data_IF_709853600618
#
_entry.id   IF_709853600618
#
_cell.length_a   1.000
_cell.length_b   1.000
_cell.length_c   1.000
_cell.angle_alpha   90.00
_cell.angle_beta   90.00
_cell.angle_gamma   90.00
#
_symmetry.space_group_name_H-M   'P 1'
#
loop_
_entity.id
_entity.type
_entity.pdbx_description
1 polymer ?
#
# COMPACT_ATOMS: atom_id res chain seq x y z
N UNK A 1 -26.39 54.36 62.28
CA UNK A 1 -27.44 53.19 62.15
C UNK A 1 -26.46 52.12 60.95
N UNK A 2 -25.88 51.32 62.29
CA UNK A 2 -26.16 50.18 62.75
C UNK A 2 -26.33 48.88 62.34
N UNK A 3 -24.82 48.20 62.45
CA UNK A 3 -24.70 46.77 62.88
C UNK A 3 -24.97 45.63 61.52
N UNK A 4 -24.39 44.73 60.45
CA UNK A 4 -23.70 43.59 61.43
C UNK A 4 -22.74 42.86 61.12
N UNK A 5 -21.49 42.71 61.69
CA UNK A 5 -20.43 41.65 61.45
C UNK A 5 -21.06 40.30 61.63
N UNK A 6 -20.59 39.49 60.91
CA UNK A 6 -20.56 37.89 61.79
C UNK A 6 -19.91 37.16 60.22
N UNK A 7 -18.25 37.40 60.45
CA UNK A 7 -17.58 35.83 60.70
C UNK A 7 -17.34 34.54 60.73
N UNK A 8 -16.24 34.10 59.97
CA UNK A 8 -15.65 32.36 60.42
C UNK A 8 -16.32 31.55 59.56
N UNK A 9 -15.73 30.41 59.01
CA UNK A 9 -14.52 29.61 59.66
C UNK A 9 -13.44 29.30 58.26
N UNK A 10 -12.84 29.43 59.03
CA UNK A 10 -11.28 28.18 57.95
C UNK A 10 -11.53 27.09 58.55
N UNK A 11 -11.51 25.71 57.28
CA UNK A 11 -10.73 24.56 57.29
C UNK A 11 -9.38 24.76 56.78
N UNK A 12 -8.30 24.31 57.20
CA UNK A 12 -6.82 24.53 56.68
C UNK A 12 -6.91 22.50 55.75
N UNK A 13 -5.73 22.17 55.07
CA UNK A 13 -4.94 21.17 54.91
C UNK A 13 -5.69 19.93 53.74
N UNK A 14 -5.15 19.55 52.61
CA UNK A 14 -3.47 19.33 52.76
C UNK A 14 -2.82 19.70 51.24
N UNK A 15 -1.59 20.12 51.28
CA UNK A 15 -0.71 19.56 49.80
C UNK A 15 -0.35 18.12 49.66
N UNK A 16 -0.51 18.35 48.14
CA UNK A 16 0.02 16.95 47.57
C UNK A 16 0.73 17.67 46.17
N UNK A 17 1.79 17.89 46.33
CA UNK A 17 2.17 18.29 44.63
C UNK A 17 2.80 17.31 44.26
N UNK A 18 2.31 16.78 42.76
CA UNK A 18 3.34 16.17 42.25
C UNK A 18 3.88 16.72 41.00
N UNK A 19 4.83 16.69 40.93
CA UNK A 19 5.74 17.34 39.44
C UNK A 19 4.76 16.74 38.16
N UNK A 20 5.02 18.00 36.99
CA UNK A 20 4.72 17.91 35.47
C UNK A 20 5.62 16.52 35.60
N UNK A 21 5.75 15.57 34.46
CA UNK A 21 6.20 14.57 33.54
C UNK A 21 5.14 15.17 32.36
N UNK A 22 5.95 15.27 31.56
CA UNK A 22 5.46 15.76 30.31
C UNK A 22 5.78 13.94 29.32
N UNK A 23 4.76 13.17 29.01
CA UNK A 23 4.85 12.39 28.51
C UNK A 23 4.31 12.16 26.94
N UNK A 24 5.47 12.49 25.95
CA UNK A 24 4.72 12.78 24.45
C UNK A 24 3.25 11.77 24.07
N UNK A 25 2.13 12.34 24.27
CA UNK A 25 0.93 11.78 23.64
C UNK A 25 0.96 11.74 22.59
N UNK A 26 1.36 10.11 22.00
CA UNK A 26 0.93 9.68 20.76
C UNK A 26 -0.51 9.10 20.30
N UNK A 27 -1.06 10.35 20.34
CA UNK A 27 -2.93 10.25 20.28
C UNK A 27 -3.41 9.23 19.16
N UNK A 28 -3.82 7.91 19.61
CA UNK A 28 -4.36 6.70 18.93
C UNK A 28 -5.38 6.97 17.80
N UNK A 29 -5.25 7.23 16.83
CA UNK A 29 -6.70 7.27 16.50
C UNK A 29 -7.61 6.30 16.65
N UNK A 30 -7.89 6.57 17.75
CA UNK A 30 -9.16 5.52 17.75
C UNK A 30 -9.99 5.97 17.01
N UNK A 31 -10.62 5.03 16.43
CA UNK A 31 -12.21 4.83 15.18
C UNK A 31 -13.09 4.31 16.17
N UNK A 32 -13.95 5.97 16.98
CA UNK A 32 -14.92 5.42 17.45
C UNK A 32 -15.80 4.72 16.92
N UNK A 33 -15.75 3.48 16.78
CA UNK A 33 -17.58 2.72 16.21
C UNK A 33 -18.33 2.54 17.26
N UNK A 34 -19.26 2.77 17.41
CA UNK A 34 -20.82 2.69 18.21
C UNK A 34 -21.13 1.94 17.87
N UNK A 35 -21.01 0.66 18.32
CA UNK A 35 -22.08 -0.26 18.05
C UNK A 35 -22.63 -0.72 19.75
N UNK A 36 -23.77 -0.43 19.75
CA UNK A 36 -24.65 -0.82 20.90
C UNK A 36 -24.25 -2.39 21.18
N UNK A 37 -24.46 -2.82 22.59
CA UNK A 37 -24.09 -4.12 22.96
C UNK A 37 -25.18 -4.76 22.28
N UNK A 38 -24.72 -6.00 21.65
CA UNK A 38 -25.48 -6.79 21.45
C UNK A 38 -24.69 -8.30 21.92
N UNK A 39 -25.02 -8.75 23.25
CA UNK A 39 -24.35 -9.73 23.57
C UNK A 39 -24.96 -10.95 22.91
N UNK A 40 -24.75 -11.71 21.99
CA UNK A 40 -25.06 -12.85 21.50
C UNK A 40 -23.70 -13.45 21.82
N UNK A 41 -23.97 -15.05 22.18
CA UNK A 41 -22.45 -15.97 22.33
C UNK A 41 -21.48 -16.25 21.52
N UNK A 42 -19.92 -15.35 22.02
CA UNK A 42 -19.28 -15.74 21.14
C UNK A 42 -18.69 -17.44 21.97
N UNK A 43 -18.48 -18.32 21.20
CA UNK A 43 -18.02 -19.31 20.62
C UNK A 43 -17.10 -18.98 20.85
N UNK A 44 -15.82 -19.97 21.41
CA UNK A 44 -14.69 -19.72 21.55
C UNK A 44 -14.25 -19.35 20.29
N UNK A 45 -13.37 -18.05 19.73
CA UNK A 45 -12.31 -17.92 18.96
C UNK A 45 -11.60 -19.19 19.38
N UNK A 46 -11.13 -20.14 18.11
CA UNK A 46 -9.96 -21.52 17.85
C UNK A 46 -8.70 -20.56 17.94
N UNK A 47 -8.00 -20.97 19.23
CA UNK A 47 -7.11 -20.44 19.14
C UNK A 47 -6.13 -20.35 18.01
N UNK A 48 -5.13 -19.22 17.88
CA UNK A 48 -3.98 -18.91 16.27
C UNK A 48 -3.51 -20.46 15.72
N UNK A 49 -3.81 -20.60 15.31
CA UNK A 49 -3.35 -22.28 14.94
C UNK A 49 -1.82 -22.04 13.75
N UNK A 50 -1.61 -20.71 13.93
CA UNK A 50 -0.96 -20.35 12.59
C UNK A 50 -0.82 -21.18 11.02
N UNK A 51 0.12 -22.28 10.72
CA UNK A 51 0.24 -22.47 9.72
C UNK A 51 -0.46 -23.88 9.55
N UNK A 52 -1.26 -24.40 10.76
CA UNK A 52 -1.59 -25.85 10.63
C UNK A 52 -3.09 -25.84 10.09
N UNK A 53 -2.80 -26.76 9.01
CA UNK A 53 -3.78 -27.22 8.01
C UNK A 53 -4.10 -25.90 6.46
N UNK A 54 -2.73 -24.96 6.52
CA UNK A 54 -2.53 -24.24 5.71
C UNK A 54 -1.26 -25.04 4.61
N UNK A 55 -0.26 -25.19 5.51
CA UNK A 55 0.76 -26.54 4.89
C UNK A 55 0.00 -27.73 4.73
N UNK A 56 0.81 -28.46 3.66
CA UNK A 56 0.27 -29.91 3.48
C UNK A 56 0.26 -30.62 4.51
N UNK A 57 -0.26 -32.24 5.03
CA UNK A 57 -0.16 -33.09 6.15
C UNK A 57 1.32 -33.81 6.07
N UNK A 58 2.06 -33.65 4.84
CA UNK A 58 3.50 -34.63 4.63
C UNK A 58 4.28 -33.75 4.52
N UNK A 59 5.91 -33.92 4.41
CA UNK A 59 6.89 -33.48 3.68
C UNK A 59 6.34 -33.33 2.27
N UNK A 60 6.67 -32.21 1.62
CA UNK A 60 6.62 -32.19 0.17
C UNK A 60 7.38 -33.22 -0.44
N UNK A 61 7.10 -34.00 -1.36
CA UNK A 61 8.37 -35.04 -2.07
C UNK A 61 9.72 -34.52 -2.70
N UNK A 62 9.13 -33.20 -3.16
CA UNK A 62 10.53 -31.96 -3.62
C UNK A 62 11.85 -31.62 -2.65
N UNK A 63 11.19 -32.28 -1.23
CA UNK A 63 11.98 -31.53 0.16
C UNK A 63 12.16 -33.47 1.06
N UNK A 64 11.19 -34.12 0.61
CA UNK A 64 11.57 -35.59 1.72
C UNK A 64 12.70 -36.20 1.59
N UNK A 65 13.61 -36.10 0.76
CA UNK A 65 14.71 -36.42 0.48
C UNK A 65 15.82 -35.46 -0.56
N UNK A 66 16.86 -35.40 0.31
CA UNK A 66 18.19 -34.63 0.03
C UNK A 66 19.14 -35.53 -0.54
N UNK A 67 20.07 -34.96 -1.45
CA UNK A 67 20.80 -35.35 -2.47
C UNK A 67 21.52 -36.58 -1.76
N UNK A 68 21.80 -37.78 -2.71
CA UNK A 68 22.72 -38.73 -2.21
C UNK A 68 24.49 -38.31 -2.14
N UNK A 69 24.85 -39.21 -1.21
CA UNK A 69 26.52 -39.25 -1.31
C UNK A 69 27.00 -38.10 -0.41
N UNK A 70 25.80 -37.20 0.63
CA UNK A 70 26.41 -35.99 1.65
C UNK A 70 27.22 -37.42 2.38
N UNK A 71 28.56 -36.57 2.99
CA UNK A 71 29.55 -37.15 3.73
C UNK A 71 30.02 -35.80 5.27
N UNK A 72 30.05 -36.61 5.88
CA UNK A 72 30.75 -35.39 7.37
C UNK A 72 29.69 -34.68 7.60
N UNK A 73 30.04 -32.97 8.12
CA UNK A 73 28.93 -32.41 8.11
C UNK A 73 28.06 -32.45 7.49
N UNK A 74 27.73 -32.28 5.82
CA UNK A 74 26.88 -31.99 5.32
C UNK A 74 25.57 -33.27 5.52
N UNK A 75 26.27 -34.46 5.70
CA UNK A 75 25.56 -35.58 6.42
C UNK A 75 23.96 -35.44 7.76
N UNK A 76 25.20 -34.96 8.82
CA UNK A 76 24.63 -34.18 10.11
C UNK A 76 23.85 -32.76 9.65
N UNK A 77 23.42 -32.15 8.77
CA UNK A 77 23.14 -30.76 8.26
C UNK A 77 21.71 -31.49 7.89
N UNK A 78 21.56 -32.48 6.73
CA UNK A 78 20.44 -32.94 6.21
C UNK A 78 19.87 -33.74 7.67
N UNK A 79 19.57 -34.41 8.29
CA UNK A 79 19.29 -34.80 9.55
C UNK A 79 18.97 -33.81 10.36
N UNK A 80 19.67 -32.70 10.22
CA UNK A 80 18.96 -31.67 11.08
C UNK A 80 17.81 -31.00 10.10
N UNK A 81 18.04 -30.76 9.27
CA UNK A 81 16.60 -30.13 8.15
C UNK A 81 15.93 -30.93 7.76
N UNK A 82 15.91 -32.40 7.86
CA UNK A 82 14.73 -33.05 7.87
C UNK A 82 13.68 -33.55 9.02
N UNK A 83 14.84 -33.41 10.32
CA UNK A 83 13.81 -33.21 11.89
C UNK A 83 13.39 -31.78 11.48
N UNK A 84 13.47 -30.40 11.08
CA UNK A 84 12.69 -29.57 11.16
C UNK A 84 11.49 -29.56 10.75
N UNK A 85 11.90 -30.16 9.11
CA UNK A 85 10.78 -30.30 8.03
C UNK A 85 9.89 -31.07 9.07
N UNK A 86 10.11 -32.52 9.50
CA UNK A 86 9.47 -33.18 10.00
C UNK A 86 8.12 -32.21 11.42
N UNK A 87 8.88 -31.54 11.89
CA UNK A 87 8.25 -30.46 13.05
C UNK A 87 7.63 -29.50 12.58
N UNK A 88 7.98 -29.23 11.42
CA UNK A 88 7.27 -27.97 10.69
C UNK A 88 6.03 -28.63 10.31
N UNK A 89 5.91 -29.53 9.44
CA UNK A 89 4.50 -30.51 8.78
C UNK A 89 3.50 -31.31 9.50
N UNK A 90 4.65 -31.80 10.72
CA UNK A 90 3.71 -33.49 10.83
C UNK A 90 3.73 -33.29 12.45
N UNK A 91 4.09 -32.50 13.14
CA UNK A 91 4.19 -31.83 14.33
C UNK A 91 2.96 -30.53 15.04
N UNK A 92 2.17 -30.92 15.99
CA UNK A 92 1.04 -29.50 16.24
C UNK A 92 1.82 -28.37 17.06
N UNK A 93 2.89 -27.64 16.50
CA UNK A 93 4.02 -26.33 16.82
C UNK A 93 2.88 -25.28 17.12
N UNK A 94 2.71 -24.57 18.52
CA UNK A 94 2.82 -23.64 18.83
C UNK A 94 3.12 -22.39 17.46
N UNK A 95 2.23 -21.50 17.44
CA UNK A 95 2.78 -20.18 16.57
C UNK A 95 4.25 -19.71 16.58
N UNK A 96 4.89 -19.56 17.85
CA UNK A 96 6.04 -19.17 18.57
C UNK A 96 7.10 -19.99 18.10
N UNK A 97 6.87 -21.77 18.34
CA UNK A 97 7.76 -22.70 17.72
C UNK A 97 8.02 -22.82 16.42
N UNK A 98 6.56 -22.61 15.60
CA UNK A 98 6.44 -22.38 14.34
C UNK A 98 7.59 -21.34 13.64
N UNK A 99 7.75 -20.01 13.87
CA UNK A 99 8.48 -19.26 13.56
C UNK A 99 9.46 -19.35 13.80
N UNK A 100 10.23 -20.20 15.33
CA UNK A 100 11.31 -20.42 15.49
C UNK A 100 12.11 -21.57 14.33
N UNK A 101 11.43 -22.34 14.13
CA UNK A 101 11.48 -23.52 13.25
C UNK A 101 11.92 -23.17 11.68
N UNK A 102 10.63 -22.15 11.31
CA UNK A 102 11.20 -21.60 10.00
C UNK A 102 12.22 -20.39 9.96
N UNK A 103 13.08 -19.92 11.26
CA UNK A 103 14.01 -19.45 11.38
C UNK A 103 15.42 -19.99 11.59
N UNK A 104 15.25 -21.32 12.04
CA UNK A 104 15.79 -22.62 12.04
C UNK A 104 16.17 -23.18 10.59
N UNK A 105 15.27 -23.44 10.03
CA UNK A 105 15.67 -23.89 8.46
C UNK A 105 16.01 -22.76 7.31
N UNK A 106 15.78 -21.41 8.01
CA UNK A 106 16.46 -20.42 7.13
C UNK A 106 18.01 -20.42 7.54
N UNK A 107 18.26 -20.62 8.92
CA UNK A 107 19.30 -20.83 9.26
C UNK A 107 20.49 -21.74 8.50
N UNK A 108 19.71 -23.03 8.23
CA UNK A 108 20.30 -24.04 7.44
C UNK A 108 20.71 -23.75 5.84
N UNK A 109 19.62 -22.83 5.60
CA UNK A 109 19.84 -22.87 3.84
C UNK A 109 20.97 -21.80 4.32
N UNK A 110 21.24 -20.83 4.50
CA UNK A 110 22.19 -19.90 4.70
C UNK A 110 24.02 -20.64 5.04
N UNK A 111 23.39 -21.56 5.56
CA UNK A 111 24.97 -22.36 6.16
C UNK A 111 25.10 -23.26 4.67
N UNK A 112 24.27 -23.93 3.97
CA UNK A 112 24.61 -24.55 2.56
C UNK A 112 24.64 -23.79 1.35
N UNK A 113 24.79 -22.29 1.52
CA UNK A 113 24.82 -21.53 0.77
C UNK A 113 26.36 -21.71 0.07
N UNK A 114 26.72 -21.79 -1.34
CA UNK A 114 28.02 -21.73 -2.16
C UNK A 114 28.32 -23.47 -2.19
N UNK A 115 27.18 -24.48 -1.73
CA UNK A 115 27.44 -25.89 -2.03
C UNK A 115 26.69 -26.51 -2.83
N UNK A 116 27.59 -26.62 -4.16
CA UNK A 116 27.40 -27.10 -5.05
C UNK A 116 26.29 -28.28 -5.27
N UNK A 117 26.48 -29.14 -4.53
CA UNK A 117 25.76 -30.74 -4.21
C UNK A 117 24.39 -30.51 -3.56
N UNK A 118 24.44 -29.18 -2.77
CA UNK A 118 22.88 -28.95 -2.35
C UNK A 118 22.17 -27.60 -2.86
N UNK A 119 22.39 -27.45 -4.36
CA UNK A 119 22.02 -26.21 -4.76
C UNK A 119 20.61 -26.02 -4.63
N UNK A 120 20.57 -27.00 -5.62
CA UNK A 120 19.12 -27.31 -6.30
C UNK A 120 17.73 -27.77 -5.12
N UNK A 121 18.69 -28.64 -4.29
CA UNK A 121 17.37 -29.10 -2.86
C UNK A 121 17.64 -27.47 -2.20
N UNK A 122 18.38 -27.00 -1.61
CA UNK A 122 18.50 -25.45 -0.79
C UNK A 122 17.17 -24.15 -1.79
N UNK A 123 17.70 -24.30 -3.18
CA UNK A 123 16.52 -23.56 -4.00
C UNK A 123 15.03 -23.86 -3.20
N UNK A 124 15.46 -24.99 -3.53
CA UNK A 124 13.82 -25.84 -2.86
C UNK A 124 13.01 -25.49 -1.65
N UNK A 125 13.93 -25.32 -0.78
CA UNK A 125 13.55 -25.39 0.28
C UNK A 125 13.15 -24.22 1.05
N UNK A 126 14.01 -23.56 0.51
CA UNK A 126 14.38 -22.12 0.62
C UNK A 126 12.70 -21.25 -0.07
N UNK A 127 12.63 -21.30 -1.11
CA UNK A 127 11.07 -21.31 -1.90
C UNK A 127 9.56 -21.44 -0.78
N UNK A 128 10.05 -22.46 -0.21
CA UNK A 128 8.99 -23.24 0.33
C UNK A 128 9.08 -22.69 2.00
N UNK A 129 10.10 -22.34 2.78
CA UNK A 129 10.20 -21.72 3.71
C UNK A 129 9.54 -20.13 3.34
N UNK A 130 10.15 -19.75 2.60
CA UNK A 130 10.08 -17.94 2.41
C UNK A 130 8.17 -17.43 1.94
N UNK A 131 8.05 -18.71 1.50
CA UNK A 131 6.58 -18.79 1.51
C UNK A 131 5.50 -18.96 3.15
N UNK A 132 5.85 -20.08 3.70
CA UNK A 132 5.49 -20.55 5.03
C UNK A 132 5.72 -19.11 5.61
N UNK A 133 7.02 -18.83 5.29
CA UNK A 133 6.83 -17.19 7.09
C UNK A 133 6.35 -16.34 6.01
N UNK A 134 6.27 -16.05 5.03
CA UNK A 134 5.06 -15.21 4.08
C UNK A 134 3.50 -14.95 4.73
N UNK A 135 3.19 -16.60 4.56
CA UNK A 135 2.02 -16.80 5.17
C UNK A 135 1.49 -16.54 6.38
N UNK A 136 2.29 -17.43 7.38
CA UNK A 136 2.56 -16.92 8.92
C UNK A 136 2.30 -14.95 9.02
N UNK A 137 3.40 -14.42 8.66
CA UNK A 137 3.17 -12.81 8.33
C UNK A 137 1.68 -12.80 7.71
N UNK A 138 1.54 -12.99 6.80
CA UNK A 138 0.22 -12.28 6.58
C UNK A 138 -0.96 -12.70 7.16
N UNK A 139 -1.00 -13.43 8.41
CA UNK A 139 -1.78 -14.07 8.96
C UNK A 139 -2.07 -13.24 10.43
N UNK A 140 -0.63 -12.77 10.75
CA UNK A 140 -0.53 -11.55 11.77
C UNK A 140 -0.74 -9.98 11.43
N UNK A 141 -1.00 -10.16 10.27
CA UNK A 141 -1.03 -8.63 9.83
C UNK A 141 -2.72 -8.19 10.39
N UNK A 142 -2.37 -7.15 11.09
CA UNK A 142 -3.64 -5.89 11.44
C UNK A 142 -3.93 -5.13 10.50
N UNK A 143 -5.04 -5.54 9.35
CA UNK A 143 -5.38 -5.41 8.54
C UNK A 143 -6.36 -3.70 8.64
N UNK A 144 -6.64 -3.45 10.10
CA UNK A 144 -7.13 -2.16 10.40
C UNK A 144 -5.85 -1.48 10.81
N UNK A 145 -4.95 -1.83 10.93
CA UNK A 145 -3.50 -1.10 10.67
C UNK A 145 -3.00 -0.57 9.21
N UNK A 146 -3.29 -1.69 8.26
CA UNK A 146 -2.99 -1.33 6.84
C UNK A 146 -3.63 -0.38 6.37
N UNK A 147 -4.91 -0.88 6.68
CA UNK A 147 -6.11 0.68 6.05
C UNK A 147 -5.96 1.69 6.34
N UNK A 148 -5.47 1.71 7.86
CA UNK A 148 -5.34 3.19 8.18
C UNK A 148 -4.31 3.56 7.55
N UNK A 149 -2.75 3.08 7.50
CA UNK A 149 -1.60 3.33 7.16
C UNK A 149 -1.60 3.76 5.72
N UNK A 150 -2.61 3.16 4.77
CA UNK A 150 -3.23 3.08 3.44
C UNK A 150 -3.39 4.67 3.27
N UNK A 151 -4.62 4.57 4.19
CA UNK A 151 -5.53 5.86 3.89
C UNK A 151 -5.11 7.28 4.50
N UNK A 152 -3.74 7.28 5.18
CA UNK A 152 -2.82 8.39 5.35
C UNK A 152 -1.97 8.56 4.78
N UNK A 153 -1.63 7.69 3.92
CA UNK A 153 -0.34 7.84 2.83
C UNK A 153 -1.17 8.31 1.95
N UNK A 154 -2.61 8.08 1.21
CA UNK A 154 -3.54 8.75 0.48
C UNK A 154 -3.70 10.47 0.71
N UNK A 155 -3.85 10.49 2.09
CA UNK A 155 -4.24 11.86 2.53
C UNK A 155 -2.98 12.72 2.65
N UNK A 156 -1.77 12.18 2.84
CA UNK A 156 -0.53 12.62 3.02
C UNK A 156 -0.32 13.29 0.78
N UNK A 157 -0.81 12.19 0.24
CA UNK A 157 -0.77 12.20 -1.31
C UNK A 157 -1.45 13.84 -1.62
N UNK A 158 -2.86 13.60 -1.05
CA UNK A 158 -3.66 14.89 -1.45
C UNK A 158 -3.01 15.91 -1.24
N UNK A 159 -2.18 16.34 0.52
CA UNK A 159 -2.00 17.23 1.20
C UNK A 159 -0.62 17.95 0.10
N UNK A 160 0.15 17.17 -0.31
CA UNK A 160 0.97 17.18 -0.99
C UNK A 160 0.72 17.42 -2.59
N UNK A 161 -0.45 17.35 -3.46
CA UNK A 161 -0.66 17.89 -4.04
C UNK A 161 -1.70 19.41 -4.22
N UNK A 162 -2.15 19.31 -3.00
CA UNK A 162 -2.92 20.42 -2.84
C UNK A 162 -1.81 22.05 -2.38
N UNK A 163 -0.64 21.28 -1.57
CA UNK A 163 0.51 22.52 -1.18
C UNK A 163 0.78 22.80 -2.88
N UNK A 164 1.29 21.70 -3.52
CA UNK A 164 1.87 22.15 -4.89
C UNK A 164 0.85 23.41 -5.44
N UNK A 165 -0.08 22.52 -5.91
CA UNK A 165 -0.72 23.28 -6.61
C UNK A 165 -0.89 24.95 -5.84
N UNK A 166 -1.37 25.00 -4.47
CA UNK A 166 -1.40 26.51 -3.94
C UNK A 166 -0.15 27.27 -4.23
N UNK A 167 1.18 26.38 -4.01
CA UNK A 167 2.63 27.09 -4.52
C UNK A 167 2.32 27.51 -5.59
N UNK A 168 1.91 27.00 -6.92
CA UNK A 168 2.00 27.52 -8.09
C UNK A 168 0.94 28.45 -8.38
N UNK A 169 -0.49 28.48 -7.55
CA UNK A 169 -1.10 29.57 -7.42
C UNK A 169 -0.69 31.00 -7.00
N UNK A 170 0.47 30.69 -6.17
CA UNK A 170 0.62 32.04 -5.75
C UNK A 170 1.99 32.33 -6.45
N UNK A 171 2.32 32.08 -7.74
CA UNK A 171 2.99 32.71 -8.74
C UNK A 171 2.50 33.53 -9.73
N UNK A 172 0.78 33.62 -9.54
CA UNK A 172 0.03 34.57 -10.41
C UNK A 172 -0.93 35.32 -9.85
N UNK A 173 -0.58 36.56 -10.17
CA UNK A 173 -1.85 37.80 -10.03
C UNK A 173 -2.86 37.53 -9.45
N UNK A 174 -3.56 36.23 -10.43
CA UNK A 174 -5.43 36.07 -9.81
C UNK A 174 -5.37 34.92 -9.18
N UNK A 175 -4.13 34.12 -8.77
CA UNK A 175 -4.02 33.20 -8.29
C UNK A 175 -4.88 32.68 -6.84
N UNK A 176 -5.22 33.70 -5.71
CA UNK A 176 -6.03 33.56 -5.00
C UNK A 176 -7.34 33.78 -5.40
N UNK A 177 -8.02 34.23 -6.45
CA UNK A 177 -9.30 33.32 -6.56
C UNK A 177 -9.43 32.32 -6.59
N UNK A 178 -8.38 31.33 -7.76
CA UNK A 178 -8.74 29.89 -7.90
C UNK A 178 -8.19 28.95 -6.41
N UNK A 179 -7.95 29.49 -5.20
CA UNK A 179 -7.27 28.72 -3.96
C UNK A 179 -8.40 29.04 -3.17
N UNK A 180 -9.21 30.09 -3.39
CA UNK A 180 -10.98 30.43 -2.72
C UNK A 180 -11.89 29.50 -3.64
N UNK A 181 -11.56 29.25 -4.66
CA UNK A 181 -12.69 28.49 -5.44
C UNK A 181 -12.44 26.84 -4.96
N UNK A 182 -11.43 26.24 -5.39
CA UNK A 182 -10.76 25.17 -4.88
C UNK A 182 -10.93 25.21 -3.32
N UNK A 183 -11.31 26.14 -2.44
CA UNK A 183 -10.78 25.64 -0.76
C UNK A 183 -9.61 24.97 -0.36
N UNK A 184 -8.68 25.65 -1.03
CA UNK A 184 -7.64 25.14 -0.96
C UNK A 184 -7.12 25.16 0.79
N UNK A 185 -6.78 25.92 1.39
CA UNK A 185 -6.91 26.86 2.65
C UNK A 185 -7.87 25.81 3.77
N UNK A 186 -9.31 25.56 3.31
CA UNK A 186 -9.96 24.26 4.21
C UNK A 186 -9.80 23.23 3.98
N UNK A 187 -9.03 22.53 2.75
CA UNK A 187 -8.48 21.16 2.30
C UNK A 187 -7.21 20.88 2.85
N UNK A 188 -6.22 22.45 2.92
CA UNK A 188 -5.01 21.78 4.26
C UNK A 188 -5.22 21.68 5.23
N UNK A 189 -6.15 22.84 5.79
CA UNK A 189 -6.57 22.22 7.34
C UNK A 189 -6.95 21.31 8.08
N UNK A 190 -8.21 20.46 6.87
CA UNK A 190 -8.96 19.51 7.12
C UNK A 190 -7.88 18.11 7.11
N UNK A 191 -6.57 18.50 6.25
CA UNK A 191 -5.96 17.07 6.10
C UNK A 191 -4.54 17.10 7.21
N UNK A 192 -4.47 18.55 8.18
CA UNK A 192 -3.56 18.46 9.03
C UNK A 192 -3.98 17.88 10.05
N UNK A 193 -5.78 18.26 10.79
CA UNK A 193 -6.51 18.53 11.85
C UNK A 193 -7.49 16.90 11.33
N UNK A 194 -7.17 15.63 11.88
CA UNK A 194 -7.75 14.57 12.14
C UNK A 194 -9.56 14.90 12.71
N UNK A 195 -9.57 16.28 12.30
CA UNK A 195 -11.29 16.39 13.10
C UNK A 195 -12.36 16.46 12.96
N UNK A 196 -12.47 15.82 11.80
CA UNK A 196 -13.56 15.42 11.60
C UNK A 196 -13.77 14.58 10.09
N UNK A 197 -13.71 13.11 10.14
CA UNK A 197 -14.30 12.00 8.56
C UNK A 197 -15.05 12.89 7.82
N UNK A 198 -15.93 13.50 7.69
CA UNK A 198 -17.13 14.09 7.87
C UNK A 198 -17.04 15.43 6.83
N UNK A 199 -16.45 16.25 7.44
CA UNK A 199 -16.12 17.58 6.41
C UNK A 199 -15.33 17.16 5.43
N UNK A 200 -14.16 16.70 5.89
CA UNK A 200 -12.63 15.99 4.43
C UNK A 200 -13.52 15.09 3.27
N UNK A 201 -14.08 14.40 3.57
CA UNK A 201 -15.25 13.81 2.82
C UNK A 201 -15.87 14.56 2.33
N UNK A 202 -16.55 15.67 2.68
CA UNK A 202 -17.90 16.49 1.63
C UNK A 202 -17.21 17.27 0.79
N UNK A 203 -15.89 17.79 1.36
CA UNK A 203 -15.00 18.86 0.70
C UNK A 203 -14.49 18.35 -0.45
N UNK A 204 -13.44 16.86 -0.08
CA UNK A 204 -12.94 16.19 -1.34
C UNK A 204 -14.19 15.98 -2.19
N UNK A 205 -15.42 15.41 -1.92
CA UNK A 205 -16.62 15.57 -3.11
C UNK A 205 -17.14 16.69 -3.60
N UNK A 206 -16.96 17.55 -3.21
CA UNK A 206 -17.15 19.06 -4.06
C UNK A 206 -16.20 19.34 -4.68
N UNK A 207 -14.97 19.13 -4.46
CA UNK A 207 -13.57 19.44 -5.21
C UNK A 207 -13.56 18.42 -6.49
N UNK A 208 -14.09 16.69 -6.32
CA UNK A 208 -14.62 16.27 -7.57
C UNK A 208 -15.63 16.43 -8.65
N UNK A 209 -16.71 16.93 -8.09
CA UNK A 209 -17.65 17.89 -8.54
C UNK A 209 -17.04 18.77 -9.46
N UNK A 210 -16.14 19.84 -8.81
CA UNK A 210 -15.65 21.01 -9.51
C UNK A 210 -14.63 20.62 -10.92
N UNK A 211 -13.80 19.47 -10.65
CA UNK A 211 -13.13 18.78 -11.91
C UNK A 211 -14.27 18.55 -12.62
N UNK A 212 -14.88 17.14 -12.30
CA UNK A 212 -15.81 17.29 -13.20
C UNK A 212 -16.72 17.69 -14.27
N UNK A 213 -17.48 19.30 -13.49
CA UNK A 213 -17.76 20.30 -14.55
C UNK A 213 -16.73 20.87 -14.60
N UNK A 214 -15.51 20.58 -14.98
CA UNK A 214 -14.71 21.92 -15.57
C UNK A 214 -14.69 22.09 -17.43
N UNK A 215 -15.50 20.63 -17.81
CA UNK A 215 -15.79 21.06 -19.11
C UNK A 215 -16.84 21.96 -19.66
N UNK A 216 -17.64 22.40 -18.34
CA UNK A 216 -18.96 23.22 -18.92
C UNK A 216 -18.58 24.65 -18.54
N UNK A 217 -17.15 25.07 -18.00
CA UNK A 217 -16.86 26.34 -17.76
C UNK A 217 -17.20 26.92 -19.35
N UNK A 218 -17.76 28.11 -19.55
CA UNK A 218 -17.93 29.05 -20.30
C UNK A 218 -16.61 29.66 -21.10
N UNK A 219 -16.15 29.83 -19.78
CA UNK A 219 -14.42 30.65 -20.79
C UNK A 219 -13.54 29.81 -21.22
N UNK A 220 -12.85 29.82 -22.16
CA UNK A 220 -12.07 28.77 -22.80
C UNK A 220 -10.62 29.01 -22.26
N UNK A 221 -9.91 30.01 -21.91
CA UNK A 221 -8.98 30.36 -21.25
C UNK A 221 -8.76 29.73 -19.55
N UNK A 222 -10.20 29.90 -19.25
CA UNK A 222 -10.47 29.48 -17.87
C UNK A 222 -10.06 27.50 -17.76
N UNK A 223 -10.94 27.00 -18.68
CA UNK A 223 -10.87 25.58 -19.31
C UNK A 223 -9.42 24.99 -19.51
N UNK A 224 -8.71 25.96 -20.46
CA UNK A 224 -7.05 25.61 -20.49
C UNK A 224 -6.48 25.48 -18.99
N UNK A 225 -6.85 26.77 -18.71
CA UNK A 225 -6.04 26.95 -17.32
C UNK A 225 -6.32 25.58 -16.20
N UNK A 226 -7.38 25.38 -16.31
CA UNK A 226 -7.72 23.80 -15.25
C UNK A 226 -7.43 23.03 -16.24
N UNK A 227 -6.74 22.62 -16.88
CA UNK A 227 -6.35 21.42 -17.11
C UNK A 227 -4.74 21.30 -17.37
N UNK A 228 -4.36 22.08 -16.92
CA UNK A 228 -2.34 22.33 -16.12
C UNK A 228 -2.77 21.20 -15.62
N UNK A 229 -1.22 20.57 -15.50
CA UNK A 229 -0.91 19.53 -14.83
C UNK A 229 -0.66 19.22 -13.64
N UNK A 230 -0.58 20.87 -12.53
CA UNK A 230 -1.13 20.77 -11.18
C UNK A 230 -2.36 20.87 -10.65
N UNK A 231 -3.27 21.06 -11.40
CA UNK A 231 -4.67 20.75 -10.85
C UNK A 231 -5.34 19.24 -11.75
N UNK A 232 -4.47 18.78 -12.70
CA UNK A 232 -4.67 17.03 -12.96
C UNK A 232 -4.60 16.33 -12.21
N UNK A 233 -3.10 16.32 -11.26
CA UNK A 233 -2.13 15.68 -10.12
C UNK A 233 -3.12 16.02 -8.96
N UNK A 234 -3.77 17.16 -8.91
CA UNK A 234 -4.81 17.12 -7.46
C UNK A 234 -6.14 16.69 -7.56
N UNK A 235 -6.57 16.48 -9.06
CA UNK A 235 -7.84 15.61 -9.10
C UNK A 235 -7.56 14.51 -8.90
N UNK A 236 -6.97 13.76 -9.72
CA UNK A 236 -6.03 11.98 -9.52
C UNK A 236 -5.71 11.67 -8.17
N UNK A 237 -5.15 12.53 -7.33
CA UNK A 237 -5.22 12.28 -5.74
C UNK A 237 -6.24 12.18 -5.12
N UNK A 238 -7.41 13.55 -5.21
CA UNK A 238 -8.85 13.39 -4.62
C UNK A 238 -9.37 12.19 -4.68
N UNK A 239 -9.25 11.62 -6.08
CA UNK A 239 -10.26 10.39 -6.88
C UNK A 239 -9.58 9.32 -6.15
N UNK A 240 -8.42 9.15 -6.01
CA UNK A 240 -7.92 8.17 -5.56
C UNK A 240 -8.41 7.90 -4.16
N UNK A 241 -8.00 9.09 -3.37
CA UNK A 241 -8.23 9.03 -1.95
C UNK A 241 -9.84 8.60 -1.80
N UNK A 242 -10.94 9.01 -2.39
CA UNK A 242 -12.41 9.04 -2.37
C UNK A 242 -12.84 7.58 -2.80
N UNK A 243 -11.78 6.79 -3.71
CA UNK A 243 -11.72 5.59 -4.38
C UNK A 243 -11.78 4.40 -2.96
N UNK A 244 -10.48 4.92 -2.43
CA UNK A 244 -9.68 3.85 -1.08
C UNK A 244 -10.59 4.21 0.13
N UNK A 245 -11.57 5.06 0.50
CA UNK A 245 -12.28 5.67 1.25
C UNK A 245 -13.45 5.25 1.20
N UNK A 246 -13.65 4.71 0.22
CA UNK A 246 -15.37 4.08 0.34
C UNK A 246 -14.78 2.49 1.66
N UNK A 247 -16.07 2.15 2.66
CA UNK A 247 -16.62 2.17 3.17
C UNK A 247 -15.84 -0.05 2.37
N UNK A 248 -14.98 -0.45 2.58
CA UNK A 248 -15.25 -1.78 2.03
C UNK A 248 -15.64 -3.37 3.03
N UNK A 249 -16.60 -3.95 2.45
CA UNK A 249 -17.75 -5.10 3.37
C UNK A 249 -16.71 -5.02 4.94
N UNK A 250 -17.51 -4.73 5.38
CA UNK A 250 -17.62 -5.16 7.55
C UNK A 250 -17.04 -6.34 7.69
N UNK A 251 -15.90 -6.87 8.65
CA UNK A 251 -15.01 -7.73 9.06
C UNK A 251 -14.39 -8.49 8.34
N UNK A 252 -12.89 -8.98 8.08
CA UNK A 252 -12.57 -9.99 7.10
C UNK A 252 -12.91 -10.96 7.97
N UNK A 253 -13.45 -12.01 6.77
CA UNK A 253 -13.82 -13.15 7.44
C UNK A 253 -12.49 -14.13 7.52
N UNK A 254 -11.99 -14.10 8.43
CA UNK A 254 -10.40 -14.65 8.49
C UNK A 254 -10.77 -16.24 8.28
N UNK A 255 -11.73 -17.10 8.57
CA UNK A 255 -11.90 -18.72 7.10
C UNK A 255 -11.92 -18.72 5.84
N UNK A 256 -12.17 -17.39 5.39
CA UNK A 256 -12.06 -17.46 4.18
C UNK A 256 -10.73 -17.19 3.53
N UNK A 257 -10.26 -16.35 4.36
CA UNK A 257 -8.78 -16.24 4.15
C UNK A 257 -7.76 -17.17 4.32
N UNK A 258 -7.75 -17.96 5.67
CA UNK A 258 -7.46 -18.81 5.65
C UNK A 258 -7.76 -20.25 4.54
N UNK A 259 -8.24 -20.84 3.65
CA UNK A 259 -9.08 -21.40 2.70
C UNK A 259 -8.49 -20.84 1.80
N UNK A 260 -8.49 -19.76 1.35
CA UNK A 260 -7.76 -19.31 0.11
C UNK A 260 -6.65 -19.29 0.69
N UNK A 261 -5.67 -19.20 1.37
CA UNK A 261 -4.35 -19.21 1.71
C UNK A 261 -4.03 -20.73 1.47
N UNK A 262 -4.44 -21.45 2.08
CA UNK A 262 -4.74 -23.33 1.88
C UNK A 262 -4.11 -23.76 0.71
N UNK A 263 -5.25 -22.78 -0.55
CA UNK A 263 -5.89 -23.28 -1.64
C UNK A 263 -4.64 -22.28 -2.45
N UNK A 264 -3.99 -21.41 -1.96
CA UNK A 264 -2.32 -20.78 -2.32
C UNK A 264 -1.17 -21.67 -2.41
N UNK A 265 -1.03 -22.26 -0.78
CA UNK A 265 0.35 -22.94 -1.12
C UNK A 265 -0.15 -24.52 -1.75
N UNK A 266 -1.13 -25.48 -1.28
CA UNK A 266 -1.83 -26.35 -2.29
C UNK A 266 -1.42 -26.58 -3.70
N UNK A 267 -1.92 -25.14 -4.39
CA UNK A 267 -1.49 -25.26 -5.76
C UNK A 267 -0.16 -24.81 -6.22
N UNK A 268 0.64 -23.82 -5.13
CA UNK A 268 2.26 -23.60 -5.18
C UNK A 268 2.97 -25.19 -5.14
N UNK A 269 2.49 -25.61 -4.12
CA UNK A 269 3.10 -27.55 -4.26
C UNK A 269 2.78 -28.12 -4.97
N UNK A 270 1.61 -28.20 -5.28
CA UNK A 270 1.45 -29.21 -7.16
C UNK A 270 1.84 -28.40 -8.33
N UNK A 271 1.81 -27.51 -8.28
CA UNK A 271 3.25 -26.79 -9.32
C UNK A 271 4.58 -26.94 -9.37
N UNK A 272 5.06 -27.30 -7.89
CA UNK A 272 6.53 -27.44 -7.93
C UNK A 272 6.51 -29.29 -7.91
N UNK A 273 5.94 -29.47 -8.21
CA UNK A 273 5.87 -31.52 -8.66
C UNK A 273 5.25 -31.19 -10.24
N UNK A 274 4.19 -30.85 -10.49
CA UNK A 274 4.13 -30.84 -12.05
C UNK A 274 4.30 -30.15 -13.19
N UNK A 275 4.77 -29.14 -12.95
CA UNK A 275 5.09 -27.88 -13.46
C UNK A 275 3.97 -27.22 -14.50
N UNK A 276 2.19 -27.53 -13.86
CA UNK A 276 1.21 -27.36 -14.94
C UNK A 276 0.99 -26.42 -14.75
N UNK A 277 0.73 -25.79 -16.12
CA UNK A 277 -0.29 -24.38 -15.81
C UNK A 277 -1.53 -23.88 -15.20
N UNK A 278 -1.94 -25.18 -15.18
CA UNK A 278 -2.97 -25.33 -14.36
C UNK A 278 -3.07 -25.16 -13.16
N UNK A 279 -1.75 -25.37 -12.12
CA UNK A 279 -1.86 -25.08 -10.99
C UNK A 279 -1.74 -23.80 -10.58
N UNK A 280 -0.35 -23.46 -11.57
CA UNK A 280 0.01 -21.75 -11.77
C UNK A 280 -1.36 -20.67 -11.92
N UNK A 281 -2.31 -20.96 -12.46
CA UNK A 281 -3.07 -20.52 -13.01
C UNK A 281 -4.47 -20.45 -11.46
N UNK A 282 -4.51 -21.36 -11.16
CA UNK A 282 -5.22 -21.61 -10.06
C UNK A 282 -4.43 -20.79 -8.82
N UNK A 283 -3.48 -21.16 -8.23
CA UNK A 283 -2.98 -20.43 -7.56
C UNK A 283 -3.05 -18.81 -7.65
N UNK A 284 -2.30 -17.98 -8.84
CA UNK A 284 -2.76 -16.82 -9.80
C UNK A 284 -4.66 -16.24 -8.93
N UNK A 285 -5.07 -17.35 -9.42
CA UNK A 285 -6.79 -16.93 -8.82
C UNK A 285 -6.76 -16.57 -7.19
N UNK A 286 -6.25 -17.60 -6.64
CA UNK A 286 -6.38 -17.65 -5.02
C UNK A 286 -5.91 -16.51 -4.82
N UNK A 287 -4.62 -16.06 -4.75
CA UNK A 287 -3.55 -14.86 -4.69
C UNK A 287 -4.79 -13.72 -5.25
N UNK A 288 -5.34 -13.55 -6.13
CA UNK A 288 -5.86 -12.67 -6.74
C UNK A 288 -7.52 -12.32 -5.73
N UNK A 289 -8.00 -13.03 -5.29
CA UNK A 289 -9.01 -13.21 -4.21
C UNK A 289 -8.60 -12.91 -2.66
N UNK A 290 -7.10 -13.20 -2.71
CA UNK A 290 -6.60 -12.63 -1.61
C UNK A 290 -6.66 -11.52 -1.47
N UNK A 291 -6.20 -10.91 -2.44
CA UNK A 291 -5.66 -9.11 -2.89
C UNK A 291 -6.89 -8.59 -2.32
N UNK A 292 -8.08 -8.68 -2.89
CA UNK A 292 -9.47 -8.39 -2.89
C UNK A 292 -10.11 -8.59 -1.03
N UNK A 293 -9.58 -9.59 -0.51
CA UNK A 293 -9.78 -9.30 0.62
C UNK A 293 -9.14 -9.29 2.02
N UNK A 294 -7.72 -8.58 1.32
CA UNK A 294 -7.03 -8.33 2.57
C UNK A 294 -6.93 -6.47 1.84
N UNK A 295 -6.67 -6.13 0.88
CA UNK A 295 -6.74 -4.84 0.26
C UNK A 295 -5.55 -3.94 0.64
N UNK A 296 -4.47 -5.02 0.73
CA UNK A 296 -2.87 -4.78 0.61
C UNK A 296 -2.37 -5.15 1.95
N UNK A 297 -2.97 -5.76 3.30
CA UNK A 297 -2.26 -6.55 4.37
C UNK A 297 -1.73 -7.81 3.46
N UNK A 298 -1.05 -8.08 1.93
CA UNK A 298 -0.65 -9.09 1.28
C UNK A 298 1.07 -8.83 1.24
N UNK A 299 1.44 -7.88 1.62
CA UNK A 299 3.14 -7.56 0.81
C UNK A 299 4.14 -8.28 1.12
N UNK A 300 4.04 -8.94 2.43
CA UNK A 300 4.84 -10.40 2.62
C UNK A 300 4.40 -11.63 1.52
N UNK A 301 3.24 -11.76 1.45
CA UNK A 301 3.23 -12.85 0.33
C UNK A 301 3.38 -12.68 -1.19
N UNK A 302 3.00 -11.03 -0.91
CA UNK A 302 3.34 -10.69 -2.91
C UNK A 302 5.19 -10.31 -2.97
N UNK A 303 6.12 -10.00 -1.85
CA UNK A 303 7.47 -10.43 -2.33
C UNK A 303 7.49 -11.67 -2.33
N UNK A 304 7.21 -12.99 -1.49
CA UNK A 304 7.54 -14.21 -1.55
C UNK A 304 7.37 -15.17 -2.76
N UNK A 305 6.11 -14.30 -3.24
CA UNK A 305 5.57 -15.24 -4.83
C UNK A 305 6.63 -14.03 -5.72
N UNK A 306 6.66 -12.62 -5.50
CA UNK A 306 7.86 -11.85 -6.46
C UNK A 306 9.23 -13.15 -7.12
N UNK A 307 9.84 -13.26 -5.61
CA UNK A 307 10.86 -13.58 -5.74
C UNK A 307 11.15 -15.19 -6.65
N UNK A 308 10.49 -15.70 -5.89
CA UNK A 308 9.96 -17.48 -6.25
C UNK A 308 9.44 -17.78 -7.57
N UNK A 309 8.13 -17.07 -7.93
CA UNK A 309 7.71 -17.77 -8.44
C UNK A 309 7.27 -16.70 -9.88
N UNK A 310 6.93 -15.68 -9.17
CA UNK A 310 6.87 -14.49 -10.58
C UNK A 310 8.43 -14.08 -11.54
N UNK A 311 8.77 -15.15 -12.17
CA UNK A 311 9.19 -14.71 -13.12
C UNK A 311 9.74 -13.17 -14.01
N UNK A 312 9.67 -12.02 -13.29
CA UNK A 312 9.41 -10.72 -14.43
C UNK A 312 10.88 -10.58 -15.39
N UNK A 313 10.72 -11.63 -15.88
CA UNK A 313 11.74 -11.76 -17.18
C UNK A 313 11.46 -11.10 -18.57
N UNK A 314 9.73 -10.95 -18.33
CA UNK A 314 9.20 -9.91 -19.31
C UNK A 314 10.01 -8.54 -19.33
N UNK A 315 10.76 -8.43 -20.65
CA UNK A 315 11.73 -7.27 -20.17
C UNK A 315 10.61 -6.76 -21.83
N UNK A 316 9.66 -5.81 -21.74
CA UNK A 316 8.94 -5.18 -22.27
C UNK A 316 9.84 -3.85 -23.18
N UNK A 317 10.88 -3.70 -23.94
CA UNK A 317 11.32 -2.58 -24.61
C UNK A 317 10.22 -2.23 -25.49
N UNK A 318 10.02 -0.88 -24.93
CA UNK A 318 9.38 0.49 -25.98
C UNK A 318 10.36 0.95 -26.34
N UNK A 319 10.31 1.51 -28.20
CA UNK A 319 11.27 2.24 -28.87
C UNK A 319 10.78 2.90 -29.00
N UNK A 320 11.10 4.24 -27.73
CA UNK A 320 10.69 5.65 -27.98
C UNK A 320 10.64 6.35 -29.13
N UNK A 321 11.99 5.87 -30.07
CA UNK A 321 11.99 6.38 -31.38
C UNK A 321 11.22 6.00 -32.37
N UNK A 322 10.88 5.10 -32.53
CA UNK A 322 9.82 4.05 -33.23
C UNK A 322 8.03 5.30 -32.65
N UNK A 323 7.93 5.06 -31.52
CA UNK A 323 6.54 5.64 -31.49
C UNK A 323 6.76 7.03 -31.75
N UNK A 324 7.88 7.98 -31.89
CA UNK A 324 7.64 9.42 -32.21
C UNK A 324 7.90 9.33 -33.31
N UNK A 325 8.45 8.48 -33.93
CA UNK A 325 8.31 8.66 -35.99
C UNK A 325 7.17 8.56 -36.32
N UNK A 326 6.10 7.74 -35.08
CA UNK A 326 4.79 6.93 -35.99
C UNK A 326 3.65 8.50 -35.22
N UNK A 327 3.83 9.42 -34.45
CA UNK A 327 3.42 10.51 -34.05
C UNK A 327 3.90 11.73 -34.21
N UNK A 328 4.87 11.66 -35.05
CA UNK A 328 5.83 13.38 -34.94
C UNK A 328 4.83 13.54 -35.81
N UNK A 329 3.84 14.78 -35.57
CA UNK A 329 2.90 15.49 -36.06
C UNK A 329 3.48 16.85 -35.98
N UNK A 330 4.89 17.34 -37.28
CA UNK A 330 5.20 18.76 -36.60
C UNK A 330 4.38 19.36 -38.02
N UNK A 331 4.01 20.41 -36.90
CA UNK A 331 3.04 21.44 -37.86
C UNK A 331 3.90 22.77 -37.44
N UNK A 332 4.29 23.66 -38.62
CA UNK A 332 5.00 24.72 -39.05
C UNK A 332 3.65 25.86 -39.15
N UNK A 333 4.06 26.57 -38.73
CA UNK A 333 2.18 27.62 -38.99
C UNK A 333 3.46 29.12 -38.92
N UNK A 334 3.30 29.89 -40.29
CA UNK A 334 3.51 30.87 -40.56
C UNK A 334 2.91 32.03 -40.46
N UNK A 335 3.00 33.44 -39.95
CA UNK A 335 1.78 34.17 -39.51
C UNK A 335 3.14 35.64 -39.63
N UNK A 336 2.65 36.64 -39.88
CA UNK A 336 2.64 38.15 -39.88
C UNK A 336 2.72 38.28 -38.39
N UNK A 337 3.62 39.00 -37.71
CA UNK A 337 3.98 39.47 -36.29
C UNK A 337 3.95 41.35 -36.89
N UNK A 338 2.64 42.17 -36.20
CA UNK A 338 3.16 43.29 -36.31
C UNK A 338 2.35 43.36 -34.78
N UNK A 339 3.48 43.98 -33.88
CA UNK A 339 3.32 44.79 -32.70
C UNK A 339 4.09 46.39 -32.55
N UNK A 340 4.28 46.79 -31.26
CA UNK A 340 4.66 47.90 -30.93
C UNK A 340 5.47 47.82 -29.54
N UNK A 341 6.86 47.53 -29.66
CA UNK A 341 7.27 47.16 -28.63
C UNK A 341 8.13 48.92 -28.11
N UNK A 342 7.60 49.29 -26.90
CA UNK A 342 8.19 50.65 -26.52
C UNK A 342 7.71 51.95 -27.54
N UNK A 343 6.65 52.15 -27.84
CA UNK A 343 6.41 53.23 -28.91
C UNK A 343 7.20 52.98 -30.19
N UNK A 344 7.71 52.13 -30.85
CA UNK A 344 8.40 51.74 -31.87
C UNK A 344 7.22 51.09 -32.43
N UNK A 345 6.93 51.05 -33.80
CA UNK A 345 6.33 49.96 -34.67
C UNK A 345 7.22 48.73 -35.48
N UNK A 346 7.10 47.54 -35.03
CA UNK A 346 7.43 46.68 -35.51
C UNK A 346 7.14 45.13 -36.32
N UNK A 347 7.44 44.89 -37.65
CA UNK A 347 6.85 44.34 -38.36
C UNK A 347 7.59 43.01 -38.71
N UNK A 348 7.18 41.63 -38.86
CA UNK A 348 8.27 40.94 -39.03
C UNK A 348 6.99 39.34 -39.67
N UNK A 349 8.02 38.32 -39.97
CA UNK A 349 7.28 37.19 -39.62
C UNK A 349 7.51 36.29 -39.19
N UNK A 350 6.95 35.46 -38.39
CA UNK A 350 7.13 34.43 -37.18
C UNK A 350 6.78 33.15 -37.92
N UNK A 351 7.69 32.16 -37.65
CA UNK A 351 7.86 30.89 -37.93
C UNK A 351 7.57 29.69 -36.16
N UNK A 352 6.48 29.47 -36.33
CA UNK A 352 6.31 28.51 -34.88
C UNK A 352 6.00 26.90 -35.35
N UNK A 353 7.00 26.33 -35.26
CA UNK A 353 7.44 24.91 -35.46
C UNK A 353 7.09 24.11 -33.54
N UNK A 354 5.81 23.20 -33.81
CA UNK A 354 5.51 22.73 -32.80
C UNK A 354 5.94 21.30 -32.73
N UNK A 355 6.60 20.74 -32.03
CA UNK A 355 7.08 19.38 -31.94
C UNK A 355 6.23 18.30 -31.29
N UNK A 356 5.66 18.01 -31.20
CA UNK A 356 4.69 16.85 -30.24
C UNK A 356 5.84 15.06 -30.40
N UNK A 357 6.12 15.53 -28.93
CA UNK A 357 6.80 13.72 -28.76
C UNK A 357 6.15 12.71 -27.73
N UNK A 358 6.02 11.74 -27.64
CA UNK A 358 5.69 10.77 -26.47
C UNK A 358 7.16 10.00 -24.99
N UNK A 359 6.93 10.62 -24.25
CA UNK A 359 8.23 10.48 -23.08
C UNK A 359 7.26 9.12 -22.32
N UNK A 360 7.60 7.95 -22.42
CA UNK A 360 7.53 6.55 -21.54
C UNK A 360 7.91 6.43 -20.40
N UNK A 361 6.96 6.75 -19.56
CA UNK A 361 7.64 6.98 -17.94
C UNK A 361 7.39 5.27 -17.44
N UNK A 362 8.46 5.03 -16.62
CA UNK A 362 8.20 3.53 -15.91
C UNK A 362 6.81 3.67 -14.66
N UNK A 363 5.78 2.70 -14.33
CA UNK A 363 5.07 2.75 -13.40
C UNK A 363 5.71 2.19 -12.61
N UNK A 364 5.67 2.35 -10.98
CA UNK A 364 5.89 1.86 -10.29
C UNK A 364 4.63 0.78 -9.46
N UNK A 365 3.31 1.48 -10.17
CA UNK A 365 1.83 1.12 -9.76
C UNK A 365 1.60 -0.14 -10.77
N UNK A 366 2.23 -0.23 -11.99
CA UNK A 366 1.21 -1.61 -12.22
C UNK A 366 1.40 -3.00 -11.58
N UNK A 367 0.83 -3.68 -10.97
CA UNK A 367 0.43 -4.68 -10.46
C UNK A 367 -0.94 -5.26 -10.56
#
# INVERSE_FOLDING_TARGET
>A
MLLKESNRTRKNQKYFGVLGLAVLGLASLALVVTNLMAVEDKKPEKADVGLQGILPAEVPEGLSEAPEGLEGKWAEWDQQVSDLLGKLYESDLTLEQQKQTLAALQTKIQEAQGQAVLADYTSRLQRRVEIADAVLKTLEVDIAAVKAAQLKAQQDKVAKAAAALKKYLGTMDNGNGWVDYLQLDALQKELKNSYSEVELMDLLKSLKQKFEERGALTDAEQRKFFNRPQFQNLEKSVRAFLADSKPSATKIDAGKVRTQLTALVTNLEEYEVSESNKNAFEARKAYALLRQELAGGLEPLTTALRNNYFNYNLRVMVAEDFMNRLINDSTCETGPVVDCILGAYVTGNQATTTEVGVDFKPSDSTL
#
